data_IF_242129350590
#
_entry.id   IF_242129350590
#
_cell.length_a   1.000
_cell.length_b   1.000
_cell.length_c   1.000
_cell.angle_alpha   90.00
_cell.angle_beta   90.00
_cell.angle_gamma   90.00
#
_symmetry.space_group_name_H-M   'P 1'
#
loop_
_entity.id
_entity.type
_entity.pdbx_description
1 polymer ?
#
# COMPACT_ATOMS: atom_id res chain seq x y z
N UNK A 1 -5.44 -14.68 14.08
CA UNK A 1 -4.88 -14.43 13.21
C UNK A 1 -4.77 -13.27 11.96
N UNK A 2 -4.32 -12.30 11.68
CA UNK A 2 -4.53 -11.41 10.40
C UNK A 2 -5.06 -12.33 9.59
N UNK A 3 -5.86 -12.07 8.27
CA UNK A 3 -5.96 -12.46 6.87
C UNK A 3 -4.77 -12.02 6.27
N UNK A 4 -4.14 -12.97 5.19
CA UNK A 4 -3.45 -13.05 4.61
C UNK A 4 -3.53 -12.49 3.54
N UNK A 5 -3.07 -10.99 3.06
CA UNK A 5 -3.58 -10.25 1.99
C UNK A 5 -2.51 -11.20 0.69
N UNK A 6 -3.36 -11.16 -0.36
CA UNK A 6 -3.09 -11.71 -1.57
C UNK A 6 -2.67 -10.77 -2.65
N UNK A 7 -2.05 -10.19 -2.98
CA UNK A 7 -2.17 -9.19 -3.80
C UNK A 7 -0.59 -9.27 -5.40
N UNK A 8 -1.65 -9.36 -6.15
CA UNK A 8 -0.39 -9.01 -7.64
C UNK A 8 -0.38 -7.88 -8.39
N UNK A 9 0.88 -6.87 -8.11
CA UNK A 9 1.02 -5.60 -8.82
C UNK A 9 1.57 -5.68 -10.32
N UNK A 10 1.09 -4.80 -11.37
CA UNK A 10 1.91 -4.59 -12.42
C UNK A 10 1.87 -2.96 -12.54
N UNK A 11 2.64 -2.74 -13.25
CA UNK A 11 3.43 -1.76 -13.92
C UNK A 11 2.45 -0.96 -15.04
N UNK A 12 1.93 -0.03 -15.22
CA UNK A 12 1.16 0.43 -15.73
C UNK A 12 2.01 1.83 -17.02
N UNK A 13 1.72 1.95 -18.32
CA UNK A 13 2.23 3.66 -18.55
C UNK A 13 0.78 4.35 -18.35
N UNK A 14 0.76 5.78 -18.93
CA UNK A 14 -0.49 6.49 -18.54
C UNK A 14 -1.43 5.91 -19.57
N UNK A 15 -1.48 5.67 -20.72
CA UNK A 15 -2.05 5.00 -21.45
C UNK A 15 -2.98 3.71 -20.96
N UNK A 16 -2.10 2.84 -20.40
CA UNK A 16 -2.40 1.81 -20.21
C UNK A 16 -3.56 1.90 -19.03
N UNK A 17 -3.43 2.53 -18.36
CA UNK A 17 -4.19 3.04 -17.02
C UNK A 17 -5.55 3.40 -18.07
N UNK A 18 -5.51 4.56 -18.68
CA UNK A 18 -6.18 4.76 -19.55
C UNK A 18 -7.47 3.86 -20.35
N UNK A 19 -6.83 2.55 -21.09
CA UNK A 19 -7.55 2.21 -21.32
C UNK A 19 -7.99 1.28 -20.32
N UNK A 20 -7.58 0.52 -19.25
CA UNK A 20 -8.38 0.00 -18.20
C UNK A 20 -9.48 0.53 -17.95
N UNK A 21 -9.27 2.09 -17.89
CA UNK A 21 -10.48 2.91 -17.38
C UNK A 21 -11.52 3.03 -18.25
N UNK A 22 -11.06 3.27 -19.35
CA UNK A 22 -12.68 3.05 -20.90
C UNK A 22 -13.27 1.84 -20.96
N UNK A 23 -12.37 0.48 -20.44
CA UNK A 23 -12.75 -1.10 -21.14
C UNK A 23 -13.50 -1.22 -19.73
N UNK A 24 -13.40 -0.25 -18.02
CA UNK A 24 -13.70 -1.04 -17.26
C UNK A 24 -14.74 -0.28 -16.66
N UNK A 25 -15.52 -0.84 -15.58
CA UNK A 25 -17.05 0.16 -14.69
C UNK A 25 -15.87 0.85 -13.72
N UNK A 26 -16.00 2.46 -13.62
CA UNK A 26 -15.41 2.98 -12.48
C UNK A 26 -16.53 2.37 -11.05
N UNK A 27 -16.27 2.05 -10.06
CA UNK A 27 -16.57 2.43 -8.94
C UNK A 27 -16.43 3.48 -8.26
N UNK A 28 -15.38 3.66 -7.93
CA UNK A 28 -15.05 5.04 -6.84
C UNK A 28 -13.75 5.32 -7.29
N UNK A 29 -13.66 6.54 -6.73
CA UNK A 29 -12.15 7.24 -6.82
C UNK A 29 -11.68 7.99 -5.38
N UNK A 30 -10.54 7.56 -5.21
CA UNK A 30 -10.31 8.09 -3.66
C UNK A 30 -8.73 8.68 -3.58
N UNK A 31 -8.76 10.04 -3.33
CA UNK A 31 -7.62 10.52 -3.01
C UNK A 31 -6.79 10.23 -1.58
N UNK A 32 -5.22 9.50 -1.69
CA UNK A 32 -4.97 9.24 -0.32
C UNK A 32 -3.83 9.86 -0.25
N UNK A 33 -3.47 10.31 1.32
CA UNK A 33 -1.72 10.72 1.71
C UNK A 33 -1.74 9.38 2.38
N UNK A 34 -0.93 8.87 2.08
CA UNK A 34 0.30 7.93 3.07
C UNK A 34 1.14 8.82 4.03
N UNK A 35 1.53 8.70 5.25
CA UNK A 35 2.63 8.99 5.93
C UNK A 35 3.25 7.99 6.32
N UNK A 36 4.70 7.96 5.56
CA UNK A 36 5.15 6.46 6.68
C UNK A 36 5.88 6.68 7.85
N UNK A 37 6.28 5.63 8.41
CA UNK A 37 6.49 6.48 10.14
C UNK A 37 7.74 4.77 9.99
N UNK A 38 8.85 4.80 10.54
CA UNK A 38 9.90 3.97 10.18
C UNK A 38 10.75 4.16 11.45
N UNK A 39 11.73 2.86 11.40
CA UNK A 39 12.85 2.95 12.16
C UNK A 39 13.72 2.20 10.90
N UNK A 40 14.27 3.43 10.32
CA UNK A 40 15.05 3.10 9.21
C UNK A 40 16.62 2.00 9.35
N UNK A 41 16.55 1.63 10.75
CA UNK A 41 17.70 0.54 11.13
C UNK A 41 16.96 -0.86 10.67
N UNK A 42 15.68 -0.72 10.91
CA UNK A 42 15.15 -2.45 11.23
C UNK A 42 13.60 -2.57 10.07
N UNK A 43 13.16 -1.56 9.53
CA UNK A 43 12.04 -1.79 8.99
C UNK A 43 12.47 -1.67 7.07
N UNK A 44 13.03 -2.71 6.16
CA UNK A 44 13.20 -3.03 5.16
C UNK A 44 12.08 -3.21 4.87
N UNK A 45 11.99 -2.98 3.45
CA UNK A 45 10.33 -3.66 2.77
C UNK A 45 10.12 -5.26 3.33
N UNK A 46 11.74 -6.02 2.99
CA UNK A 46 11.50 -7.47 3.69
C UNK A 46 11.25 -7.77 4.86
N UNK A 47 10.95 -6.70 5.52
CA UNK A 47 11.11 -6.58 7.27
C UNK A 47 9.12 -5.87 7.35
N UNK A 48 8.72 -5.55 6.40
CA UNK A 48 7.33 -4.79 6.69
C UNK A 48 7.30 -3.16 6.69
N UNK A 49 6.33 -2.73 6.35
CA UNK A 49 6.37 -1.19 6.83
C UNK A 49 5.10 -0.86 8.04
N UNK A 50 5.23 0.51 8.16
CA UNK A 50 4.42 1.23 8.62
C UNK A 50 3.79 2.24 8.78
N UNK A 51 2.30 2.52 8.17
CA UNK A 51 1.74 3.79 7.05
C UNK A 51 0.97 4.21 8.41
N UNK A 52 0.40 6.20 8.44
CA UNK A 52 -0.34 6.29 8.57
C UNK A 52 -1.49 6.22 7.20
N UNK A 53 -2.66 6.46 6.78
CA UNK A 53 -3.16 7.24 5.56
C UNK A 53 -4.60 8.09 5.96
N UNK A 54 -4.71 8.82 5.26
CA UNK A 54 -5.68 9.45 5.15
C UNK A 54 -6.45 8.87 4.04
N UNK A 55 -7.38 9.20 3.91
CA UNK A 55 -8.65 9.22 2.50
C UNK A 55 -9.56 10.26 2.43
N UNK A 56 -9.85 10.47 1.24
CA UNK A 56 -11.44 11.46 1.26
C UNK A 56 -13.10 10.51 1.50
N UNK A 57 -13.47 11.01 2.69
CA UNK A 57 -14.97 10.36 2.84
C UNK A 57 -14.36 9.46 4.30
N UNK A 58 -13.20 8.79 5.04
CA UNK A 58 -12.76 8.26 5.95
C UNK A 58 -12.30 9.04 6.58
N UNK A 59 -11.88 8.66 7.94
CA UNK A 59 -10.89 8.75 9.07
C UNK A 59 -9.36 8.27 8.71
N UNK A 60 -8.15 8.98 9.83
CA UNK A 60 -7.57 7.73 9.27
C UNK A 60 -7.02 6.83 9.92
N UNK A 61 -6.34 5.85 9.17
CA UNK A 61 -6.26 4.41 9.35
C UNK A 61 -4.85 4.77 9.44
N UNK A 62 -4.56 3.61 10.61
CA UNK A 62 -2.64 3.11 10.89
C UNK A 62 -2.88 1.48 10.03
N UNK A 63 -1.74 1.46 9.60
CA UNK A 63 -1.66 0.40 8.27
C UNK A 63 0.10 -0.36 9.03
N UNK A 64 0.12 -1.70 9.95
CA UNK A 64 1.07 -2.58 9.76
C UNK A 64 1.56 -3.64 8.49
N UNK A 65 2.01 -3.48 7.25
CA UNK A 65 1.91 -4.56 6.47
C UNK A 65 3.29 -5.33 6.79
N UNK A 66 3.19 -6.65 7.08
CA UNK A 66 4.56 -7.42 6.86
C UNK A 66 4.65 -8.68 6.16
N UNK A 67 5.41 -9.13 5.19
CA UNK A 67 5.74 -9.68 4.17
C UNK A 67 5.66 -11.19 4.91
N UNK A 68 4.78 -12.08 3.72
CA UNK A 68 4.82 -13.43 4.18
C UNK A 68 5.83 -14.18 3.56
N UNK A 69 5.62 -13.47 2.07
CA UNK A 69 6.47 -14.33 1.18
C UNK A 69 5.71 -14.12 -0.47
N UNK A 70 6.33 -14.53 -1.20
CA UNK A 70 5.96 -14.92 -3.14
C UNK A 70 5.33 -16.31 -3.33
N UNK A 71 4.23 -16.04 -4.27
CA UNK A 71 4.19 -17.52 -4.86
C UNK A 71 3.77 -17.01 -6.24
N UNK A 72 5.43 -16.63 -6.92
CA UNK A 72 4.85 -16.87 -8.55
C UNK A 72 5.07 -15.11 -8.36
N UNK A 73 4.11 -14.60 -8.87
CA UNK A 73 3.94 -12.69 -9.41
C UNK A 73 2.59 -12.80 -7.96
N UNK A 74 2.44 -13.15 -7.32
CA UNK A 74 1.50 -12.87 -5.74
C UNK A 74 2.36 -13.15 -4.61
N UNK A 75 2.40 -11.77 -4.03
CA UNK A 75 2.86 -11.04 -2.89
C UNK A 75 1.86 -11.65 -1.71
N UNK A 76 2.38 -12.21 -0.65
CA UNK A 76 1.29 -12.89 0.81
C UNK A 76 2.13 -12.05 1.30
N UNK A 77 1.11 -11.12 2.25
CA UNK A 77 1.25 -10.13 3.48
C UNK A 77 0.12 -10.55 4.67
N UNK A 78 0.75 -10.34 5.82
CA UNK A 78 -0.22 -9.90 6.90
C UNK A 78 -0.42 -8.47 6.95
N UNK A 79 -1.46 -8.21 6.66
CA UNK A 79 -1.71 -6.81 7.22
C UNK A 79 -2.75 -6.43 8.35
N UNK A 80 -2.33 -5.69 8.98
CA UNK A 80 -2.82 -5.13 11.04
C UNK A 80 -3.47 -3.51 10.64
N UNK A 81 -4.42 -3.21 10.23
CA UNK A 81 -5.15 -2.13 10.36
C UNK A 81 -6.05 -1.37 11.44
N UNK A 82 -5.78 -0.48 12.13
CA UNK A 82 -6.72 0.41 13.05
C UNK A 82 -7.08 1.29 12.54
N UNK A 83 -8.32 1.71 12.71
CA UNK A 83 -8.74 3.35 12.97
C UNK A 83 -7.76 4.26 13.78
N UNK A 84 -7.66 5.87 13.15
CA UNK A 84 -7.13 6.22 14.45
C UNK A 84 -7.66 7.03 15.24
N UNK A 85 -9.08 6.78 15.26
CA UNK A 85 -10.28 7.81 15.88
C UNK A 85 -9.69 7.63 17.75
N UNK A 86 -8.99 6.24 17.69
CA UNK A 86 -8.76 6.34 19.57
C UNK A 86 -7.78 7.01 19.56
N UNK A 87 -6.64 7.67 18.99
CA UNK A 87 -5.95 8.07 19.34
C UNK A 87 -6.13 9.66 19.64
N UNK A 88 -5.56 9.93 20.37
CA UNK A 88 -5.98 11.51 20.59
C UNK A 88 -4.39 12.19 20.05
N UNK A 89 -4.72 13.69 19.47
CA UNK A 89 -4.51 14.11 19.27
C UNK A 89 -2.96 14.78 18.86
N UNK A 90 -2.39 13.85 19.98
CA UNK A 90 -1.01 13.73 20.24
C UNK A 90 0.42 13.40 19.25
N UNK A 91 -1.00 12.59 18.32
CA UNK A 91 0.30 12.14 16.97
C UNK A 91 -0.14 13.02 15.68
N UNK A 92 -0.60 14.17 15.78
CA UNK A 92 -0.62 15.20 14.80
C UNK A 92 -0.25 16.22 15.18
N UNK A 93 0.99 17.06 14.61
CA UNK A 93 1.97 16.14 13.17
C UNK A 93 2.37 15.48 13.31
N UNK A 94 2.50 14.44 12.74
CA UNK A 94 3.74 13.16 13.67
C UNK A 94 5.14 13.70 13.47
N UNK A 95 5.47 13.65 14.83
CA UNK A 95 6.96 14.08 14.93
C UNK A 95 8.15 13.77 13.79
N UNK A 96 8.61 14.72 13.14
CA UNK A 96 10.47 14.34 12.81
C UNK A 96 11.37 13.28 13.63
N UNK A 97 11.47 13.58 15.16
CA UNK A 97 12.16 13.06 15.73
C UNK A 97 11.08 11.84 15.89
N UNK A 98 12.25 10.72 16.79
CA UNK A 98 11.70 9.36 17.33
C UNK A 98 11.32 9.90 18.57
N UNK A 99 10.32 8.71 18.55
CA UNK A 99 8.86 8.69 19.54
C UNK A 99 9.14 6.58 19.70
N UNK A 100 8.94 6.95 20.87
CA UNK A 100 8.93 5.60 21.51
C UNK A 100 7.11 5.03 20.62
N UNK A 101 7.41 3.85 21.02
CA UNK A 101 6.60 2.66 20.03
C UNK A 101 5.29 2.79 20.86
N UNK A 102 5.38 2.78 22.17
CA UNK A 102 4.68 2.30 23.30
C UNK A 102 3.87 3.79 23.76
N UNK A 103 3.97 4.81 23.29
CA UNK A 103 3.01 5.78 23.72
C UNK A 103 2.44 6.73 22.28
N UNK A 104 2.88 6.14 21.03
CA UNK A 104 2.30 6.39 19.91
C UNK A 104 2.14 5.60 18.80
N UNK A 105 1.54 4.28 19.08
CA UNK A 105 1.42 3.06 18.36
C UNK A 105 0.43 2.45 18.86
N UNK A 106 -0.71 1.88 18.20
CA UNK A 106 -1.42 1.47 18.43
C UNK A 106 -1.54 0.17 18.71
N UNK A 107 -2.46 -0.08 19.99
CA UNK A 107 -1.82 -1.46 20.94
C UNK A 107 -1.91 -2.76 20.06
N UNK A 108 -2.90 -3.14 19.07
CA UNK A 108 -2.79 -4.13 18.36
C UNK A 108 -1.40 -4.17 17.05
N UNK A 109 -0.89 -3.31 17.33
CA UNK A 109 0.42 -3.17 16.82
C UNK A 109 1.83 -3.81 17.50
N UNK A 110 1.93 -3.59 18.60
CA UNK A 110 2.43 -3.71 19.95
C UNK A 110 3.41 -4.77 19.78
N UNK A 111 2.50 -5.63 19.78
CA UNK A 111 3.27 -7.65 19.14
C UNK A 111 3.79 -7.65 18.04
N UNK A 112 3.56 -6.82 17.24
CA UNK A 112 4.34 -7.09 16.01
C UNK A 112 5.48 -6.22 16.10
N UNK A 113 5.63 -4.82 17.00
CA UNK A 113 6.87 -4.56 17.16
C UNK A 113 8.03 -4.75 17.47
N UNK A 114 6.87 -5.10 18.68
CA UNK A 114 8.11 -6.13 19.92
C UNK A 114 8.95 -7.46 19.19
N UNK A 115 7.84 -8.30 18.33
CA UNK A 115 8.81 -9.00 17.45
C UNK A 115 10.00 -8.48 16.54
N UNK A 116 9.48 -7.61 15.93
CA UNK A 116 10.72 -6.92 14.97
C UNK A 116 11.73 -6.10 15.84
N UNK A 117 11.90 -6.00 17.39
CA UNK A 117 12.46 -5.08 18.37
C UNK A 117 12.59 -3.73 18.18
N UNK A 118 11.25 -3.01 17.32
CA UNK A 118 11.29 -1.65 17.16
C UNK A 118 10.40 -1.10 18.44
N UNK A 119 11.34 0.25 19.05
CA UNK A 119 10.86 0.23 20.01
C UNK A 119 10.69 1.64 20.02
N UNK A 120 10.96 2.43 18.94
CA UNK A 120 10.73 3.85 18.54
C UNK A 120 10.79 4.03 16.42
N UNK A 121 9.69 5.19 16.54
CA UNK A 121 9.41 5.26 15.03
C UNK A 121 9.31 6.86 14.71
N UNK A 122 9.72 7.07 13.53
CA UNK A 122 9.85 8.97 13.12
C UNK A 122 9.04 8.65 12.12
N UNK A 123 8.78 10.11 11.10
CA UNK A 123 8.10 10.04 10.47
C UNK A 123 9.21 9.85 8.87
N UNK A 124 9.29 9.16 8.04
CA UNK A 124 10.18 9.51 6.94
C UNK A 124 9.52 10.45 6.05
N UNK A 125 8.40 10.51 5.89
CA UNK A 125 7.68 11.63 4.95
C UNK A 125 6.18 10.83 4.52
N UNK A 126 6.03 11.71 3.04
CA UNK A 126 4.29 11.09 2.52
C UNK A 126 4.71 11.33 1.11
N UNK A 127 4.12 10.64 0.71
CA UNK A 127 3.30 10.46 -0.61
C UNK A 127 1.73 10.28 -1.11
N UNK A 128 1.37 11.06 -1.97
CA UNK A 128 -0.36 10.78 -2.16
C UNK A 128 -0.32 9.65 -3.40
N UNK A 129 -1.43 9.25 -3.27
CA UNK A 129 -2.03 8.11 -4.09
C UNK A 129 -3.77 8.30 -4.23
N UNK A 130 -3.72 8.56 -5.67
CA UNK A 130 -5.47 8.51 -6.24
C UNK A 130 -5.51 7.01 -6.77
N UNK A 131 -6.42 7.07 -5.87
CA UNK A 131 -7.30 5.00 -6.23
C UNK A 131 -8.14 5.27 -6.99
N UNK A 132 -8.38 4.16 -8.18
CA UNK A 132 -9.83 4.36 -9.18
C UNK A 132 -10.23 2.88 -8.59
N UNK A 133 -10.90 2.97 -8.07
CA UNK A 133 -11.39 1.14 -8.29
C UNK A 133 -12.38 1.12 -9.43
N UNK A 134 -11.95 -0.58 -10.07
CA UNK A 134 -13.12 -0.60 -11.75
C UNK A 134 -13.33 -1.90 -11.32
N UNK A 135 -14.02 -2.55 -11.65
CA UNK A 135 -15.38 -3.57 -12.30
C UNK A 135 -14.80 -4.08 -13.41
N UNK A 136 -13.99 -5.43 -13.81
CA UNK A 136 -13.88 -5.98 -15.13
C UNK A 136 -14.78 -7.00 -15.07
N UNK A 137 -15.85 -6.51 -15.66
CA UNK A 137 -17.17 -7.63 -15.96
C UNK A 137 -17.52 -8.22 -14.93
N UNK A 138 -17.89 -9.40 -14.76
CA UNK A 138 -18.01 -10.38 -13.60
C UNK A 138 -16.93 -11.11 -12.88
N UNK A 139 -15.76 -10.80 -13.33
CA UNK A 139 -14.82 -11.38 -12.57
C UNK A 139 -14.09 -10.15 -11.36
N UNK A 140 -14.84 -9.29 -11.07
CA UNK A 140 -14.28 -8.16 -9.72
C UNK A 140 -14.35 -7.22 -10.35
N UNK A 141 -13.35 -6.88 -9.11
CA UNK A 141 -12.58 -5.39 -9.11
C UNK A 141 -11.10 -5.45 -8.98
N UNK A 142 -10.09 -4.15 -9.63
CA UNK A 142 -9.09 -3.92 -9.36
C UNK A 142 -8.83 -2.51 -9.01
N UNK A 143 -7.70 -2.22 -8.40
CA UNK A 143 -7.66 -1.18 -8.25
C UNK A 143 -6.29 -0.38 -8.93
N UNK A 144 -6.40 0.51 -9.35
CA UNK A 144 -6.18 1.36 -10.43
C UNK A 144 -5.06 2.67 -9.67
N UNK A 145 -3.73 2.41 -9.13
CA UNK A 145 -3.20 3.65 -8.66
C UNK A 145 -2.10 4.34 -9.40
N UNK A 146 -2.57 5.85 -9.20
CA UNK A 146 -1.74 7.09 -9.72
C UNK A 146 -0.78 7.80 -8.58
N UNK A 147 0.15 7.15 -8.76
CA UNK A 147 1.29 7.55 -7.49
C UNK A 147 2.19 8.82 -7.65
N UNK A 148 1.75 9.94 -6.59
CA UNK A 148 3.34 10.92 -6.76
C UNK A 148 4.16 10.65 -5.33
N UNK A 149 5.44 10.01 -6.19
CA UNK A 149 6.48 10.09 -5.38
C UNK A 149 7.02 11.07 -4.40
N UNK A 150 7.85 11.62 -3.46
CA UNK A 150 8.20 12.68 -3.24
C UNK A 150 9.24 13.50 -3.42
N UNK A 151 9.88 12.83 -4.47
CA UNK A 151 10.93 13.50 -5.71
C UNK A 151 9.78 13.98 -7.34
N UNK A 152 8.68 14.29 -6.93
CA UNK A 152 7.30 14.45 -7.99
C UNK A 152 7.67 13.49 -8.96
N UNK A 153 8.18 12.47 -9.35
CA UNK A 153 7.79 11.64 -10.18
C UNK A 153 6.41 11.07 -10.05
N UNK A 154 5.39 10.36 -11.21
CA UNK A 154 4.69 9.80 -11.00
C UNK A 154 5.02 8.81 -11.64
N UNK A 155 4.13 7.21 -10.80
CA UNK A 155 3.96 6.00 -11.06
C UNK A 155 2.44 5.62 -10.96
N UNK A 156 2.43 4.74 -12.09
CA UNK A 156 1.16 4.04 -12.13
C UNK A 156 1.27 2.60 -12.21
N UNK A 157 0.29 2.21 -11.56
CA UNK A 157 0.22 0.30 -11.35
C UNK A 157 -1.43 0.35 -10.72
N UNK A 158 -1.52 -1.23 -11.64
CA UNK A 158 -2.95 -1.69 -10.94
C UNK A 158 -2.00 -2.60 -9.91
N UNK A 159 -3.25 -2.68 -8.82
CA UNK A 159 -3.43 -3.88 -7.89
C UNK A 159 -4.43 -5.00 -7.61
N UNK A 160 -4.53 -6.03 -7.76
CA UNK A 160 -5.30 -7.04 -7.89
C UNK A 160 -4.85 -8.08 -6.92
N UNK A 161 -6.28 -7.98 -6.14
CA UNK A 161 -6.45 -8.81 -4.69
C UNK A 161 -7.50 -9.49 -5.23
N UNK A 162 -7.62 -10.68 -4.96
CA UNK A 162 -8.63 -11.54 -4.76
C UNK A 162 -7.96 -13.24 -4.42
N UNK A 163 -9.27 -13.65 -2.98
CA UNK A 163 -9.34 -14.95 -1.95
C UNK A 163 -8.86 -16.28 -3.27
N UNK A 164 -9.57 -15.83 -4.27
CA UNK A 164 -9.46 -17.01 -4.89
C UNK A 164 -8.23 -17.59 -5.92
N UNK A 165 -7.61 -18.07 -6.35
CA UNK A 165 -6.51 -18.27 -7.24
C UNK A 165 -6.68 -18.01 -8.54
N UNK A 166 -7.70 -18.77 -8.48
CA UNK A 166 -8.69 -19.16 -10.04
C UNK A 166 -8.77 -17.77 -10.66
N UNK A 167 -10.25 -17.06 -9.97
CA UNK A 167 -10.36 -15.74 -10.03
C UNK A 167 -9.04 -14.40 -10.09
N UNK A 168 -8.15 -14.50 -9.12
CA UNK A 168 -6.65 -13.80 -9.40
C UNK A 168 -6.33 -13.66 -10.63
N UNK A 169 -5.78 -15.00 -11.45
CA UNK A 169 -5.82 -15.25 -12.31
C UNK A 169 -6.53 -14.45 -13.52
N UNK A 170 -7.71 -14.80 -13.40
CA UNK A 170 -8.78 -14.32 -14.52
C UNK A 170 -8.56 -12.68 -14.71
N UNK A 171 -8.58 -12.05 -13.61
CA UNK A 171 -8.14 -10.60 -13.22
C UNK A 171 -7.26 -10.05 -13.77
N UNK A 172 -6.01 -10.45 -13.78
CA UNK A 172 -4.43 -10.73 -13.96
C UNK A 172 -4.73 -10.50 -15.53
N UNK A 173 -5.00 -12.15 -16.46
CA UNK A 173 -5.41 -12.23 -17.70
C UNK A 173 -5.84 -11.04 -18.27
N UNK A 174 -7.19 -10.58 -17.56
CA UNK A 174 -8.25 -9.46 -18.11
C UNK A 174 -7.43 -7.77 -18.11
N UNK A 175 -6.92 -8.08 -17.10
CA UNK A 175 -5.84 -6.71 -17.14
C UNK A 175 -4.73 -6.59 -18.33
N UNK A 176 -3.93 -7.49 -18.39
CA UNK A 176 -3.32 -7.82 -19.68
C UNK A 176 -3.66 -7.77 -20.97
N UNK A 177 -4.91 -8.03 -20.66
CA UNK A 177 -5.61 -7.72 -22.41
C UNK A 177 -5.71 -6.71 -22.72
N UNK A 178 -6.45 -6.04 -21.54
CA UNK A 178 -6.54 -4.29 -21.61
C UNK A 178 -5.44 -3.28 -21.77
N UNK A 179 -4.30 -3.64 -20.74
CA UNK A 179 -2.75 -3.41 -20.52
C UNK A 179 -1.64 -4.37 -21.34
N UNK A 180 -1.76 -4.05 -22.72
CA UNK A 180 -0.65 -5.28 -22.98
C UNK A 180 1.03 -4.99 -22.82
N UNK A 181 1.12 -3.78 -22.36
CA UNK A 181 2.34 -3.54 -21.55
C UNK A 181 2.82 -3.34 -20.34
N UNK A 182 1.39 -4.02 -19.48
CA UNK A 182 1.55 -3.90 -18.12
C UNK A 182 2.98 -5.00 -18.06
N UNK A 183 3.90 -4.53 -16.97
CA UNK A 183 4.96 -5.34 -16.30
C UNK A 183 4.82 -6.03 -15.19
N UNK A 184 4.64 -6.56 -14.48
CA UNK A 184 5.04 -7.52 -13.18
C UNK A 184 5.60 -7.06 -12.35
N UNK A 185 5.19 -6.64 -11.22
CA UNK A 185 6.61 -5.74 -9.85
C UNK A 185 6.98 -6.33 -8.80
N UNK A 186 7.92 -6.75 -8.78
CA UNK A 186 8.10 -6.77 -7.36
C UNK A 186 8.61 -5.51 -6.17
N UNK A 187 8.71 -4.86 -6.77
CA UNK A 187 8.55 -3.32 -5.95
C UNK A 187 7.85 -2.83 -5.84
N UNK A 188 7.26 -2.49 -4.27
CA UNK A 188 6.38 -2.17 -3.52
C UNK A 188 6.39 -0.68 -3.59
N UNK A 189 5.31 -0.37 -3.28
CA UNK A 189 5.28 1.49 -3.10
C UNK A 189 6.22 2.30 -2.35
N UNK A 190 6.06 1.14 -0.81
CA UNK A 190 7.23 1.81 0.31
C UNK A 190 8.54 1.90 -0.18
N UNK A 191 9.20 0.82 -1.39
CA UNK A 191 10.89 0.88 -1.43
C UNK A 191 10.26 2.16 -2.87
N UNK A 192 9.66 2.21 -3.61
CA UNK A 192 9.94 3.34 -4.43
C UNK A 192 9.52 4.42 -3.57
N UNK A 193 9.00 4.86 -2.48
CA UNK A 193 9.12 5.87 -2.05
C UNK A 193 10.50 5.66 -1.02
N UNK A 194 10.72 4.83 -0.21
CA UNK A 194 12.54 4.74 -0.04
C UNK A 194 13.41 5.29 -0.98
N UNK A 195 13.74 4.74 -1.96
CA UNK A 195 14.13 5.01 -3.57
C UNK A 195 14.17 6.49 -3.34
N UNK A 196 13.13 6.94 -3.94
CA UNK A 196 12.77 8.71 -4.05
C UNK A 196 13.33 9.45 -3.17
N UNK A 197 13.30 8.93 -1.54
CA UNK A 197 14.09 10.18 -0.59
C UNK A 197 15.10 9.92 -0.05
N UNK A 198 16.39 8.86 -0.95
CA UNK A 198 17.87 8.62 -0.97
C UNK A 198 17.67 7.57 0.34
N UNK A 199 16.84 6.71 0.88
CA UNK A 199 17.12 5.76 1.67
C UNK A 199 16.79 4.25 1.05
N UNK A 200 17.31 4.17 -0.09
CA UNK A 200 17.26 2.45 -0.58
C UNK A 200 18.62 1.99 -0.75
#
# INVERSE_FOLDING_TARGET
MSPIEKETKLVLTPEDQMRIREGAKVRECRDQLNIYLHDPLRLREELGYFRVRFESGSGPVATLKIPVGWRGEMREMVEVERPLSDFGSALYPWPRRWVPVEANVPEGFMEHFQALGITRVRRLGWMRNRRTVVELGSLGTVELDRTVLPNGQLHYEVEIEHPSQAEHQALVEAVRILAPSAEFSRTGKFSRFMTAIGLS
#
